data_IF_309011243873
#
_entry.id   IF_309011243873
#
_cell.length_a   1.000
_cell.length_b   1.000
_cell.length_c   1.000
_cell.angle_alpha   90.00
_cell.angle_beta   90.00
_cell.angle_gamma   90.00
#
_symmetry.space_group_name_H-M   'P 1'
#
loop_
_entity.id
_entity.type
_entity.pdbx_description
1 polymer ?
#
# COMPACT_ATOMS: atom_id res chain seq x y z
N UNK A 1 -28.43 64.28 41.12
CA UNK A 1 -28.48 65.47 40.82
C UNK A 1 -27.16 65.84 39.73
N UNK A 2 -26.35 65.68 38.90
CA UNK A 2 -25.50 66.00 37.47
C UNK A 2 -25.05 67.61 38.21
N UNK A 3 -23.94 68.46 37.70
CA UNK A 3 -23.67 68.21 36.49
C UNK A 3 -22.55 68.09 36.03
N UNK A 4 -21.69 67.69 35.09
CA UNK A 4 -21.12 68.31 33.83
C UNK A 4 -19.90 68.39 34.00
N UNK A 5 -18.89 67.92 32.84
CA UNK A 5 -18.16 68.77 32.35
C UNK A 5 -16.72 69.58 32.72
N UNK A 6 -15.92 68.91 32.25
CA UNK A 6 -14.83 69.76 31.79
C UNK A 6 -12.90 68.77 31.40
N UNK A 7 -12.84 67.95 30.29
CA UNK A 7 -11.95 69.46 29.45
C UNK A 7 -11.45 68.64 28.10
N UNK A 8 -11.16 69.89 27.06
CA UNK A 8 -11.12 69.05 25.72
C UNK A 8 -9.76 69.20 25.57
N UNK A 9 -9.17 68.96 23.92
CA UNK A 9 -8.22 69.07 23.08
C UNK A 9 -7.06 68.46 23.45
N UNK A 10 -7.51 67.11 22.23
CA UNK A 10 -6.88 66.67 21.03
C UNK A 10 -4.99 66.72 20.48
N UNK A 11 -4.98 65.62 20.28
CA UNK A 11 -4.29 65.41 19.41
C UNK A 11 -2.08 65.80 19.35
N UNK A 12 -1.68 64.61 19.62
CA UNK A 12 -0.12 64.76 19.03
C UNK A 12 0.96 63.67 19.51
N UNK A 13 1.33 62.74 18.48
CA UNK A 13 2.80 61.56 17.91
C UNK A 13 2.54 60.99 19.48
N UNK A 14 3.46 59.42 18.65
CA UNK A 14 4.56 58.88 18.85
C UNK A 14 4.37 57.49 19.70
N UNK A 15 4.70 56.14 18.78
CA UNK A 15 4.56 55.26 19.58
C UNK A 15 4.56 53.84 18.80
N UNK A 16 5.42 53.92 17.89
CA UNK A 16 5.63 52.37 17.21
C UNK A 16 5.77 51.59 18.00
N UNK A 17 5.43 50.61 18.13
CA UNK A 17 5.22 49.25 18.65
C UNK A 17 5.37 47.66 17.79
N UNK A 18 6.01 47.51 16.71
CA UNK A 18 5.82 46.37 16.81
C UNK A 18 4.87 45.58 16.31
N UNK A 19 3.38 45.89 15.60
CA UNK A 19 3.06 44.64 15.35
C UNK A 19 3.81 44.15 14.13
N UNK A 20 4.29 43.08 14.39
CA UNK A 20 4.76 41.95 13.03
C UNK A 20 4.12 41.82 12.03
N UNK A 21 4.66 41.71 10.87
CA UNK A 21 3.49 41.36 9.91
C UNK A 21 2.92 39.74 10.55
N UNK A 22 1.38 39.58 10.66
CA UNK A 22 1.27 38.01 10.26
C UNK A 22 2.02 37.68 9.36
N UNK A 23 2.62 36.85 9.38
CA UNK A 23 3.24 36.39 7.92
C UNK A 23 1.82 35.22 6.96
N UNK A 24 1.59 36.26 5.95
CA UNK A 24 0.52 36.11 5.44
C UNK A 24 1.08 34.86 4.50
N UNK A 25 0.67 33.46 4.76
CA UNK A 25 0.81 32.58 3.68
C UNK A 25 0.26 33.21 2.62
N UNK A 26 1.07 33.13 1.56
CA UNK A 26 0.39 33.34 -0.08
C UNK A 26 -0.11 31.99 -0.56
N UNK A 27 -1.04 32.00 -0.22
CA UNK A 27 -1.91 30.56 -0.39
C UNK A 27 -2.10 31.06 -1.94
N UNK A 28 -1.76 30.18 -3.11
CA UNK A 28 -1.95 30.58 -4.69
C UNK A 28 -2.74 29.36 -4.76
N UNK A 29 -3.75 29.59 -5.58
CA UNK A 29 -5.02 28.51 -6.18
C UNK A 29 -4.77 27.12 -6.91
N UNK A 30 -4.68 26.19 -6.64
CA UNK A 30 -4.05 24.52 -7.22
C UNK A 30 -4.06 25.09 -8.61
N UNK A 31 -4.66 25.84 -9.09
CA UNK A 31 -5.18 25.61 -10.81
C UNK A 31 -4.56 27.08 -11.35
N UNK A 32 -3.89 27.95 -11.16
CA UNK A 32 -2.79 29.04 -10.95
C UNK A 32 -1.23 27.90 -10.89
N UNK A 33 -1.32 27.27 -9.97
CA UNK A 33 -0.02 26.05 -9.59
C UNK A 33 0.33 25.71 -10.77
N UNK A 34 -0.73 24.60 -11.00
CA UNK A 34 -0.49 23.52 -12.45
C UNK A 34 -0.54 24.44 -13.56
N UNK A 35 -1.52 25.90 -13.91
CA UNK A 35 -1.25 26.10 -15.36
C UNK A 35 0.03 27.16 -14.91
N UNK A 36 0.95 27.36 -13.99
CA UNK A 36 2.38 28.02 -13.69
C UNK A 36 3.11 26.94 -14.60
N UNK A 37 2.88 25.64 -14.22
CA UNK A 37 4.06 24.65 -14.74
C UNK A 37 3.40 24.01 -16.24
N UNK A 38 2.00 24.23 -16.62
CA UNK A 38 1.50 23.30 -17.75
C UNK A 38 1.99 24.31 -19.46
N UNK A 39 3.49 23.82 -19.39
CA UNK A 39 3.56 24.53 -20.51
C UNK A 39 5.29 24.08 -20.70
N UNK A 40 5.41 23.73 -22.10
CA UNK A 40 6.84 22.65 -22.59
C UNK A 40 7.96 23.41 -22.20
N UNK A 41 8.22 24.91 -22.47
CA UNK A 41 9.24 26.28 -22.08
C UNK A 41 9.09 26.25 -20.90
N UNK A 42 8.12 26.15 -19.87
CA UNK A 42 8.09 26.05 -18.55
C UNK A 42 8.86 24.97 -17.38
N UNK A 43 8.53 23.74 -18.48
CA UNK A 43 8.67 22.55 -17.92
C UNK A 43 10.20 22.08 -18.24
N UNK A 44 10.60 22.70 -19.55
CA UNK A 44 12.16 22.93 -19.82
C UNK A 44 13.24 23.25 -19.07
N UNK A 45 12.95 24.76 -18.52
CA UNK A 45 13.46 25.40 -17.10
C UNK A 45 13.50 24.54 -16.16
N UNK A 46 12.31 24.05 -15.81
CA UNK A 46 12.08 23.00 -14.14
C UNK A 46 13.24 21.91 -14.50
N UNK A 47 12.96 21.39 -15.72
CA UNK A 47 13.88 20.46 -16.16
C UNK A 47 15.77 20.30 -15.90
N UNK A 48 15.73 21.46 -16.72
CA UNK A 48 17.30 21.90 -16.92
C UNK A 48 17.60 22.69 -15.38
N UNK A 49 17.20 23.65 -14.33
CA UNK A 49 17.46 23.55 -12.85
C UNK A 49 17.90 22.50 -12.33
N UNK A 50 16.90 21.19 -12.58
CA UNK A 50 17.08 20.08 -11.86
C UNK A 50 18.21 19.14 -12.20
N UNK A 51 18.78 19.37 -12.94
CA UNK A 51 19.95 18.33 -13.93
C UNK A 51 21.30 18.97 -13.48
N UNK A 52 20.97 20.69 -13.62
CA UNK A 52 22.28 21.34 -12.81
C UNK A 52 23.23 20.80 -11.62
N UNK A 53 23.82 21.26 -11.77
CA UNK A 53 24.70 21.03 -10.10
C UNK A 53 24.88 22.37 -9.40
N UNK A 54 24.24 23.56 -10.19
CA UNK A 54 23.99 24.95 -8.92
C UNK A 54 23.07 25.68 -9.99
N UNK A 55 22.58 26.57 -9.38
CA UNK A 55 21.80 27.78 -10.39
C UNK A 55 22.41 28.01 -11.19
N UNK A 56 21.35 28.56 -12.51
CA UNK A 56 21.55 28.77 -13.89
C UNK A 56 21.63 30.58 -13.82
N UNK A 57 22.25 31.42 -14.72
CA UNK A 57 21.55 32.26 -15.34
C UNK A 57 21.12 32.08 -16.91
N UNK A 58 20.04 33.54 -16.48
CA UNK A 58 19.07 33.53 -17.94
C UNK A 58 19.13 33.45 -19.20
N UNK A 59 20.82 33.48 -19.52
CA UNK A 59 21.50 32.79 -21.13
C UNK A 59 21.19 31.49 -20.94
N UNK A 60 21.34 30.60 -20.08
CA UNK A 60 22.10 29.40 -19.73
C UNK A 60 20.60 28.07 -19.76
N UNK A 61 18.91 29.02 -19.07
CA UNK A 61 18.12 28.67 -19.02
C UNK A 61 17.45 28.52 -20.41
N UNK A 62 17.45 30.22 -20.96
CA UNK A 62 16.92 30.31 -22.62
C UNK A 62 17.41 29.39 -23.55
N UNK A 63 18.95 29.19 -23.34
CA UNK A 63 19.70 28.19 -24.14
C UNK A 63 19.35 26.29 -24.04
N UNK A 64 18.49 25.99 -23.15
CA UNK A 64 18.08 25.14 -22.60
C UNK A 64 16.84 24.32 -22.80
N UNK A 65 15.76 26.07 -23.70
CA UNK A 65 14.61 25.84 -24.25
C UNK A 65 14.69 26.24 -25.65
N UNK A 66 13.36 25.35 -26.35
CA UNK A 66 13.00 25.27 -27.61
C UNK A 66 12.59 27.51 -27.96
N UNK A 67 12.72 27.88 -26.75
CA UNK A 67 11.85 29.57 -27.13
C UNK A 67 12.69 30.30 -28.08
N UNK A 68 12.03 30.88 -29.04
CA UNK A 68 12.54 31.43 -30.23
C UNK A 68 13.16 32.98 -29.69
N UNK A 69 12.28 33.30 -28.65
CA UNK A 69 12.31 34.97 -28.05
C UNK A 69 12.92 35.47 -26.79
N UNK A 70 13.85 36.13 -26.80
CA UNK A 70 14.06 36.79 -25.21
C UNK A 70 12.50 37.46 -24.45
N UNK A 71 12.08 37.73 -25.16
CA UNK A 71 11.09 38.41 -24.43
C UNK A 71 10.08 37.23 -24.17
N UNK A 72 9.62 36.53 -25.28
CA UNK A 72 8.78 35.21 -24.85
C UNK A 72 8.94 34.03 -23.71
N UNK A 73 10.78 34.12 -23.85
CA UNK A 73 11.23 33.39 -22.37
C UNK A 73 10.93 33.52 -21.13
N UNK A 74 11.48 35.20 -21.44
CA UNK A 74 11.08 36.28 -20.01
C UNK A 74 9.69 36.42 -19.11
N UNK A 75 8.74 35.97 -20.37
CA UNK A 75 7.42 35.87 -19.67
C UNK A 75 7.35 34.32 -18.99
N UNK A 76 7.59 33.68 -19.86
CA UNK A 76 7.44 31.79 -18.78
C UNK A 76 8.12 31.92 -17.84
N UNK A 77 9.54 32.48 -17.75
CA UNK A 77 10.51 32.84 -16.56
C UNK A 77 9.59 32.99 -15.31
N UNK A 78 8.92 34.50 -15.48
CA UNK A 78 8.05 35.37 -14.66
C UNK A 78 7.01 34.64 -14.10
N UNK A 79 6.64 33.25 -14.91
CA UNK A 79 5.71 32.78 -14.58
C UNK A 79 5.61 31.68 -13.33
N UNK A 80 6.85 31.27 -13.54
CA UNK A 80 6.97 30.34 -12.39
C UNK A 80 8.34 31.07 -11.51
N UNK A 81 8.65 32.28 -11.55
CA UNK A 81 9.28 32.85 -10.43
C UNK A 81 8.56 33.12 -8.99
N UNK A 82 9.27 33.45 -7.97
CA UNK A 82 8.60 33.40 -6.24
C UNK A 82 7.74 32.09 -5.59
N UNK A 83 7.62 30.84 -6.64
CA UNK A 83 6.79 29.98 -6.78
C UNK A 83 7.85 28.56 -6.72
N UNK A 84 7.93 28.42 -8.33
CA UNK A 84 8.88 27.43 -8.81
C UNK A 84 10.22 27.41 -8.48
N UNK A 85 10.66 29.01 -9.02
CA UNK A 85 11.94 29.06 -8.50
C UNK A 85 12.25 30.38 -8.00
N UNK A 86 13.45 30.79 -7.57
CA UNK A 86 13.78 31.70 -7.32
C UNK A 86 15.45 32.46 -7.59
N UNK A 87 15.23 34.06 -8.33
CA UNK A 87 15.88 34.58 -8.66
C UNK A 87 17.24 34.87 -7.35
N UNK A 88 18.72 34.51 -7.52
CA UNK A 88 19.40 35.03 -6.57
C UNK A 88 20.06 36.82 -6.55
N UNK A 89 20.70 37.03 -5.74
CA UNK A 89 21.39 38.29 -5.64
C UNK A 89 22.53 38.42 -6.96
N UNK A 90 22.94 37.27 -7.37
CA UNK A 90 23.76 37.38 -8.46
C UNK A 90 22.97 36.86 -10.43
N UNK A 91 21.95 37.00 -9.86
CA UNK A 91 21.03 37.37 -11.21
C UNK A 91 20.61 35.53 -11.79
N UNK A 92 21.33 34.45 -10.79
CA UNK A 92 20.83 33.45 -11.21
C UNK A 92 19.94 32.63 -10.55
N UNK A 93 19.53 31.70 -11.52
CA UNK A 93 17.80 31.08 -11.05
C UNK A 93 18.15 29.93 -10.07
N UNK A 94 17.62 29.06 -8.86
CA UNK A 94 17.38 28.32 -8.20
C UNK A 94 15.65 27.58 -7.69
N UNK A 95 15.64 26.25 -8.10
CA UNK A 95 14.73 25.52 -7.86
C UNK A 95 14.10 26.08 -6.18
N UNK A 96 12.75 26.35 -5.80
CA UNK A 96 12.43 26.31 -4.60
C UNK A 96 12.27 24.86 -4.06
N UNK A 97 11.62 24.74 -3.25
CA UNK A 97 11.11 23.30 -2.82
C UNK A 97 10.12 22.55 -3.46
N UNK A 98 8.97 23.57 -3.86
CA UNK A 98 7.62 23.23 -4.95
C UNK A 98 8.26 22.97 -6.25
N UNK A 99 9.53 23.37 -6.70
CA UNK A 99 10.07 23.67 -8.22
C UNK A 99 10.89 22.04 -7.87
N UNK A 100 11.70 21.95 -6.81
CA UNK A 100 12.33 20.09 -6.98
C UNK A 100 11.24 19.11 -6.44
N UNK A 101 10.18 19.35 -5.82
CA UNK A 101 9.14 18.53 -5.91
C UNK A 101 8.44 18.08 -7.01
N UNK A 102 8.26 19.34 -8.12
CA UNK A 102 7.71 19.09 -9.12
C UNK A 102 8.52 18.31 -10.23
N UNK A 103 9.79 19.00 -10.07
CA UNK A 103 10.71 18.26 -11.21
C UNK A 103 11.20 16.13 -10.55
N UNK A 104 11.43 16.32 -9.32
CA UNK A 104 11.08 14.96 -9.33
C UNK A 104 9.98 14.12 -9.23
N UNK A 105 8.56 14.73 -9.21
CA UNK A 105 6.91 14.09 -9.80
C UNK A 105 7.53 13.70 -11.39
N UNK A 106 7.80 14.77 -12.17
CA UNK A 106 7.73 14.77 -13.64
C UNK A 106 9.18 13.36 -14.07
N UNK A 107 10.02 13.70 -13.66
CA UNK A 107 11.08 12.89 -13.72
C UNK A 107 10.84 11.29 -13.41
N UNK A 108 9.85 11.35 -12.22
CA UNK A 108 9.70 9.83 -11.74
C UNK A 108 8.58 8.66 -12.75
N UNK A 109 7.99 9.77 -13.83
CA UNK A 109 7.26 9.46 -14.70
C UNK A 109 5.72 9.86 -13.58
N UNK A 110 5.47 10.05 -12.78
CA UNK A 110 4.03 10.08 -11.68
C UNK A 110 3.22 10.71 -12.75
N UNK A 111 3.33 11.75 -13.44
CA UNK A 111 2.17 12.21 -14.12
C UNK A 111 2.22 11.44 -16.03
N UNK A 112 3.10 11.37 -16.18
CA UNK A 112 3.50 10.78 -17.58
C UNK A 112 3.84 9.52 -18.03
N UNK A 113 3.75 8.42 -16.99
CA UNK A 113 4.07 7.14 -17.35
C UNK A 113 2.70 6.12 -16.66
N UNK A 114 2.22 5.10 -17.35
CA UNK A 114 2.10 4.28 -17.13
C UNK A 114 2.03 2.72 -17.27
N UNK A 115 2.67 2.06 -15.96
CA UNK A 115 3.33 0.92 -16.37
C UNK A 115 2.39 -0.46 -16.64
N UNK A 116 2.68 -1.52 -17.76
CA UNK A 116 2.08 -2.60 -18.03
C UNK A 116 2.90 -3.55 -17.75
N UNK A 117 2.77 -4.49 -17.34
CA UNK A 117 3.45 -5.78 -17.78
C UNK A 117 2.95 -7.37 -17.58
N UNK A 118 3.11 -8.20 -18.67
CA UNK A 118 2.23 -9.21 -18.53
C UNK A 118 2.82 -9.97 -17.20
N UNK A 119 2.13 -11.21 -17.31
CA UNK A 119 2.66 -12.08 -15.70
C UNK A 119 3.70 -12.65 -15.85
N UNK A 120 4.79 -12.56 -14.80
CA UNK A 120 5.92 -13.24 -14.51
C UNK A 120 5.76 -14.47 -13.27
N UNK A 121 6.60 -15.40 -13.09
CA UNK A 121 6.23 -16.28 -12.39
C UNK A 121 7.23 -15.99 -11.33
N UNK A 122 7.12 -16.17 -9.81
CA UNK A 122 7.71 -15.59 -9.05
C UNK A 122 8.63 -16.97 -8.19
N UNK A 123 9.64 -16.82 -7.96
CA UNK A 123 10.03 -18.42 -7.05
C UNK A 123 9.71 -17.99 -5.67
N UNK A 124 8.89 -18.63 -4.93
CA UNK A 124 8.10 -18.02 -4.05
C UNK A 124 6.96 -19.47 -3.83
N UNK A 125 5.81 -20.21 -3.11
CA UNK A 125 5.08 -20.86 -2.70
C UNK A 125 4.16 -20.25 -2.11
N UNK A 126 2.98 -20.39 -2.73
CA UNK A 126 1.48 -19.77 -1.88
C UNK A 126 1.37 -19.63 -0.62
N UNK A 127 1.33 -18.71 0.30
CA UNK A 127 1.48 -18.56 1.96
C UNK A 127 -0.13 -19.95 2.43
N UNK A 128 -0.85 -20.00 1.64
CA UNK A 128 -2.48 -20.19 1.64
C UNK A 128 -2.98 -21.60 1.47
N UNK A 129 -2.38 -22.30 0.08
CA UNK A 129 -2.81 -23.73 0.09
C UNK A 129 -1.07 -24.15 -0.43
N UNK A 130 0.16 -23.97 -0.08
CA UNK A 130 1.51 -24.43 -0.44
C UNK A 130 1.77 -25.05 -1.93
N UNK A 131 1.34 -25.17 -2.75
CA UNK A 131 1.36 -26.04 -4.14
C UNK A 131 1.59 -24.92 -5.46
N UNK A 132 0.92 -24.05 -5.08
CA UNK A 132 0.52 -22.95 -6.23
C UNK A 132 1.81 -22.24 -6.91
N UNK A 133 2.22 -22.14 -7.42
CA UNK A 133 3.35 -20.87 -8.11
C UNK A 133 2.69 -19.49 -8.45
N UNK A 134 3.25 -18.48 -7.30
CA UNK A 134 2.78 -17.41 -7.41
C UNK A 134 3.19 -16.73 -8.76
N UNK A 135 2.53 -15.89 -9.26
CA UNK A 135 2.60 -14.93 -10.20
C UNK A 135 2.40 -13.32 -9.88
N UNK A 136 3.28 -12.40 -10.47
CA UNK A 136 2.84 -10.87 -10.82
C UNK A 136 2.85 -10.04 -11.69
N UNK A 137 1.79 -9.51 -12.13
CA UNK A 137 1.03 -9.04 -13.06
C UNK A 137 1.16 -7.38 -12.62
N UNK A 138 1.57 -6.59 -13.81
CA UNK A 138 1.52 -5.46 -13.08
C UNK A 138 0.37 -4.76 -14.13
N UNK A 139 -0.56 -3.33 -13.95
CA UNK A 139 -1.64 -3.04 -14.51
C UNK A 139 -1.73 -1.42 -13.99
N UNK A 140 -1.47 -0.39 -14.67
CA UNK A 140 -1.35 0.68 -14.53
C UNK A 140 -0.94 1.31 -13.14
N UNK A 141 0.48 0.49 -13.17
CA UNK A 141 1.58 0.95 -12.13
C UNK A 141 1.11 0.26 -11.06
N UNK A 142 -0.32 -0.57 -10.74
CA UNK A 142 -0.61 -1.57 -9.56
C UNK A 142 0.23 -2.84 -9.94
N UNK A 143 0.93 -3.42 -8.83
CA UNK A 143 1.36 -4.89 -8.98
C UNK A 143 0.31 -5.88 -7.99
N UNK A 144 0.05 -6.41 -8.53
CA UNK A 144 -0.93 -7.62 -8.16
C UNK A 144 -0.27 -8.92 -8.49
N UNK A 145 0.00 -9.80 -7.01
CA UNK A 145 0.75 -10.88 -6.67
C UNK A 145 -0.41 -12.41 -6.57
N UNK A 146 -0.75 -13.18 -7.32
CA UNK A 146 -1.87 -14.31 -7.62
C UNK A 146 -1.36 -15.48 -7.23
N UNK A 147 -1.97 -16.29 -6.91
CA UNK A 147 -1.69 -18.04 -7.41
C UNK A 147 -2.62 -18.43 -8.01
N UNK A 148 -2.07 -18.86 -9.29
CA UNK A 148 -2.91 -19.61 -10.42
C UNK A 148 -3.61 -21.45 -9.83
N UNK A 149 -3.29 -21.45 -8.56
CA UNK A 149 -3.71 -23.22 -8.10
C UNK A 149 -4.76 -22.93 -6.98
N UNK A 150 -4.89 -21.83 -6.78
CA UNK A 150 -6.07 -21.45 -5.52
C UNK A 150 -6.79 -20.07 -5.90
N UNK A 151 -6.56 -19.51 -7.15
CA UNK A 151 -6.64 -18.21 -7.53
C UNK A 151 -6.94 -17.58 -6.71
N UNK A 152 -6.22 -17.26 -5.55
CA UNK A 152 -5.92 -16.04 -4.83
C UNK A 152 -5.52 -15.14 -5.08
N UNK A 153 -5.92 -14.00 -5.14
CA UNK A 153 -5.55 -12.49 -5.14
C UNK A 153 -4.63 -12.23 -3.77
N UNK A 154 -3.36 -12.75 -3.38
CA UNK A 154 -2.46 -11.94 -2.16
C UNK A 154 -1.90 -10.49 -1.70
N UNK A 155 -2.23 -9.81 -2.71
CA UNK A 155 -2.00 -8.52 -2.43
C UNK A 155 -2.27 -7.76 -3.88
N UNK A 156 -2.29 -6.39 -3.79
CA UNK A 156 -2.87 -5.50 -5.22
C UNK A 156 -1.82 -3.82 -4.75
N UNK A 157 -0.99 -3.97 -5.29
CA UNK A 157 -0.02 -2.55 -4.25
C UNK A 157 0.76 -1.66 -5.43
N UNK A 158 0.42 -0.56 -5.05
CA UNK A 158 0.99 0.23 -6.60
C UNK A 158 2.50 0.57 -5.97
N UNK A 159 3.09 0.71 -7.29
CA UNK A 159 4.76 1.55 -6.88
C UNK A 159 4.61 2.64 -8.35
N UNK A 160 5.44 3.87 -7.53
CA UNK A 160 5.49 4.92 -8.74
C UNK A 160 6.51 4.36 -9.77
N UNK A 161 5.97 4.78 -11.48
CA UNK A 161 6.68 3.94 -12.29
C UNK A 161 8.34 3.92 -12.29
N UNK A 162 9.05 5.09 -12.42
CA UNK A 162 10.42 5.12 -11.75
C UNK A 162 11.05 3.53 -10.73
N UNK A 163 9.82 3.09 -9.89
CA UNK A 163 9.93 2.18 -8.87
C UNK A 163 10.03 0.94 -9.73
N UNK A 164 9.34 0.89 -11.43
CA UNK A 164 9.40 -0.69 -12.16
C UNK A 164 10.56 -0.26 -13.41
N UNK A 165 11.08 0.91 -13.28
CA UNK A 165 12.77 1.13 -13.99
C UNK A 165 13.82 0.00 -13.77
N UNK A 166 13.90 -0.69 -14.67
CA UNK A 166 14.99 -1.43 -14.80
C UNK A 166 14.95 -2.86 -13.79
N UNK A 167 14.21 -3.12 -13.31
CA UNK A 167 13.28 -4.70 -12.15
C UNK A 167 12.66 -5.42 -12.80
N UNK A 168 12.85 -6.70 -12.85
CA UNK A 168 12.48 -7.99 -13.05
C UNK A 168 12.16 -8.75 -11.96
N UNK A 169 10.81 -9.73 -12.03
CA UNK A 169 11.06 -10.82 -11.69
C UNK A 169 10.96 -10.60 -9.90
N UNK A 170 12.13 -11.29 -9.00
CA UNK A 170 12.00 -11.23 -7.63
C UNK A 170 12.76 -9.66 -7.47
N UNK A 171 13.14 -8.93 -8.10
CA UNK A 171 13.62 -7.50 -7.78
C UNK A 171 12.88 -6.76 -7.64
N UNK A 172 11.83 -6.62 -8.28
CA UNK A 172 10.38 -5.92 -8.67
C UNK A 172 9.66 -6.10 -7.60
N UNK A 173 9.56 -7.42 -7.22
CA UNK A 173 8.15 -7.92 -6.20
C UNK A 173 9.13 -7.59 -4.80
N UNK A 174 10.64 -7.40 -4.42
CA UNK A 174 11.21 -6.90 -3.46
C UNK A 174 10.76 -5.79 -3.36
N UNK A 175 11.27 -4.79 -4.56
CA UNK A 175 10.90 -3.19 -4.43
C UNK A 175 9.36 -3.04 -3.96
N UNK A 176 8.11 -3.53 -4.62
CA UNK A 176 7.30 -3.20 -3.90
C UNK A 176 6.91 -3.70 -2.58
N UNK A 177 7.17 -4.82 -1.74
CA UNK A 177 7.56 -5.29 -0.38
C UNK A 177 8.51 -3.89 0.29
N UNK A 178 9.51 -4.02 -0.14
CA UNK A 178 10.29 -2.58 0.51
C UNK A 178 9.69 -1.06 0.16
N UNK A 179 9.50 -1.05 -0.54
CA UNK A 179 8.11 0.38 -0.56
C UNK A 179 7.21 0.52 0.49
N UNK A 180 6.59 -0.55 0.45
CA UNK A 180 5.13 -0.74 1.34
C UNK A 180 5.46 -0.90 2.92
N UNK A 181 6.19 -1.90 2.85
CA UNK A 181 6.54 -1.95 4.85
C UNK A 181 7.10 -0.38 5.21
N UNK A 182 7.79 0.24 4.43
CA UNK A 182 8.42 1.93 5.13
C UNK A 182 7.03 2.39 4.95
N UNK A 183 6.10 2.11 4.12
CA UNK A 183 4.77 3.41 4.12
C UNK A 183 3.80 2.85 5.28
N UNK A 184 3.65 1.48 5.44
CA UNK A 184 2.91 1.18 6.96
C UNK A 184 3.72 1.79 8.23
N UNK A 185 5.07 1.39 8.37
CA UNK A 185 5.62 1.94 8.92
C UNK A 185 5.59 3.19 9.77
N UNK A 186 5.55 3.73 8.59
CA UNK A 186 5.67 5.70 8.43
C UNK A 186 3.98 5.99 9.14
N UNK A 187 2.99 5.57 8.18
CA UNK A 187 2.01 5.48 8.77
C UNK A 187 1.42 4.91 10.34
N UNK A 188 2.01 4.19 10.86
CA UNK A 188 1.84 2.83 12.07
C UNK A 188 2.88 4.12 13.35
N UNK A 189 3.93 5.05 12.65
CA UNK A 189 4.17 5.81 13.64
C UNK A 189 3.66 7.45 13.99
N UNK A 190 2.34 7.63 13.15
CA UNK A 190 1.52 8.77 12.90
C UNK A 190 2.02 9.60 11.98
N UNK A 191 2.91 9.45 11.09
CA UNK A 191 3.62 10.43 9.88
C UNK A 191 3.23 10.02 8.65
N UNK A 192 2.67 10.66 7.80
CA UNK A 192 1.94 10.53 6.70
C UNK A 192 3.11 10.33 5.48
N UNK A 193 3.45 8.83 4.78
CA UNK A 193 4.40 9.35 3.88
C UNK A 193 4.64 10.00 2.50
N UNK A 194 3.23 10.41 2.48
CA UNK A 194 2.83 11.57 1.09
C UNK A 194 3.17 13.57 1.76
N UNK A 195 2.95 13.59 2.76
CA UNK A 195 2.87 15.16 3.24
C UNK A 195 3.46 15.50 4.80
N UNK A 196 4.18 14.62 5.31
CA UNK A 196 4.63 14.56 6.63
C UNK A 196 3.77 14.66 7.69
N UNK A 197 2.50 14.96 7.23
CA UNK A 197 0.88 15.77 8.35
C UNK A 197 0.76 14.51 9.42
N UNK A 198 0.31 14.28 10.07
CA UNK A 198 -0.65 14.00 11.15
C UNK A 198 -1.93 12.44 10.75
N UNK A 199 -1.23 11.30 10.96
CA UNK A 199 -2.03 10.18 10.59
C UNK A 199 -2.98 9.70 12.21
N UNK A 200 -4.35 9.57 11.85
CA UNK A 200 -4.73 8.64 12.79
C UNK A 200 -5.05 7.65 12.23
N UNK A 201 -4.58 6.20 13.34
CA UNK A 201 -4.67 5.26 13.31
C UNK A 201 -6.21 4.28 13.73
N UNK A 202 -7.18 3.35 13.01
CA UNK A 202 -7.68 3.00 13.76
C UNK A 202 -8.19 1.27 13.62
N UNK A 203 -8.36 0.38 14.45
CA UNK A 203 -8.65 -1.05 14.38
C UNK A 203 -9.90 -1.23 14.08
N UNK A 204 -10.59 -1.67 13.06
CA UNK A 204 -11.91 -1.47 12.49
C UNK A 204 -12.34 -3.62 12.05
N UNK A 205 -12.99 -3.60 11.66
CA UNK A 205 -13.94 -4.77 11.40
C UNK A 205 -13.40 -4.44 9.65
N UNK A 206 -13.13 -5.52 8.97
CA UNK A 206 -12.44 -5.07 7.85
C UNK A 206 -13.86 -5.46 7.10
N UNK A 207 -14.21 -3.83 5.91
CA UNK A 207 -15.22 -3.98 5.36
C UNK A 207 -14.94 -4.76 4.03
N UNK A 208 -15.83 -5.48 3.76
CA UNK A 208 -16.10 -6.05 2.55
C UNK A 208 -14.74 -6.84 2.38
N UNK A 209 -14.64 -8.38 3.26
CA UNK A 209 -13.76 -9.22 2.78
C UNK A 209 -13.49 -9.69 1.36
N UNK A 210 -12.22 -8.99 0.48
CA UNK A 210 -12.02 -9.58 -0.50
C UNK A 210 -10.71 -10.97 -0.38
N UNK A 211 -11.52 -12.06 0.41
CA UNK A 211 -10.90 -13.37 0.46
C UNK A 211 -10.83 -13.96 -0.68
N UNK A 212 -9.74 -14.06 -1.14
CA UNK A 212 -9.78 -15.37 -2.40
C UNK A 212 -10.53 -16.60 -1.84
N UNK A 213 -12.08 -16.83 -2.70
CA UNK A 213 -12.58 -17.46 -2.82
C UNK A 213 -13.58 -18.05 -1.49
N UNK A 214 -14.85 -17.46 -1.96
CA UNK A 214 -16.11 -18.06 -1.85
C UNK A 214 -17.43 -18.00 -1.76
N UNK A 215 -17.29 -17.75 -2.79
CA UNK A 215 -19.21 -17.98 -3.09
C UNK A 215 -19.69 -18.72 -3.24
N UNK A 216 -20.01 -19.53 -1.76
CA UNK A 216 -20.60 -20.10 -1.38
C UNK A 216 -21.74 -19.79 -0.41
N UNK A 217 -23.15 -19.36 -0.87
CA UNK A 217 -23.90 -19.11 -0.11
C UNK A 217 -24.41 -20.07 0.63
N UNK A 218 -23.97 -20.22 1.53
CA UNK A 218 -24.21 -21.21 2.95
C UNK A 218 -25.57 -20.27 3.46
N UNK A 219 -26.50 -20.58 2.73
CA UNK A 219 -27.58 -19.79 3.95
C UNK A 219 -27.95 -20.89 4.96
N UNK A 220 -27.70 -19.81 5.79
CA UNK A 220 -27.43 -20.02 7.66
C UNK A 220 -28.86 -20.62 8.35
N UNK A 221 -28.67 -22.30 8.30
CA UNK A 221 -29.23 -23.21 8.95
C UNK A 221 -29.80 -22.07 10.47
N UNK A 222 -30.82 -21.91 10.71
CA UNK A 222 -31.02 -21.23 12.13
C UNK A 222 -31.56 -22.23 13.01
N UNK A 223 -31.65 -23.57 12.76
CA UNK A 223 -31.49 -24.41 13.93
C UNK A 223 -30.23 -24.87 14.78
N UNK A 224 -29.08 -24.46 14.23
CA UNK A 224 -27.88 -25.18 14.98
C UNK A 224 -27.49 -23.76 15.95
N UNK A 225 -28.29 -23.87 17.35
CA UNK A 225 -27.03 -23.42 18.52
C UNK A 225 -26.05 -23.77 18.63
N UNK A 226 -24.84 -23.32 17.78
CA UNK A 226 -23.41 -23.14 18.20
C UNK A 226 -22.94 -21.91 18.44
N UNK A 227 -22.22 -21.62 18.87
CA UNK A 227 -21.38 -20.17 19.46
C UNK A 227 -20.81 -19.78 17.75
N UNK A 228 -22.01 -18.92 17.99
CA UNK A 228 -22.01 -17.28 16.72
C UNK A 228 -20.94 -16.89 16.11
N UNK A 229 -21.36 -17.20 14.36
CA UNK A 229 -20.92 -17.03 13.23
C UNK A 229 -20.41 -14.87 13.11
N UNK A 230 -21.09 -14.51 14.71
CA UNK A 230 -21.07 -13.24 14.61
C UNK A 230 -19.61 -12.60 14.98
N UNK A 231 -18.82 -13.33 15.26
CA UNK A 231 -17.62 -12.63 16.02
C UNK A 231 -15.96 -13.26 15.34
N UNK A 232 -16.17 -13.99 14.35
CA UNK A 232 -14.87 -13.67 13.50
C UNK A 232 -14.79 -13.02 12.05
N UNK A 233 -15.60 -11.89 12.16
CA UNK A 233 -14.88 -10.60 11.33
C UNK A 233 -13.72 -10.15 11.08
N UNK A 234 -13.12 -10.73 9.69
CA UNK A 234 -11.97 -9.73 9.77
C UNK A 234 -11.47 -8.41 10.29
N UNK A 235 -10.40 -8.11 11.09
CA UNK A 235 -9.84 -6.88 11.10
C UNK A 235 -8.79 -6.11 10.71
N UNK A 236 -8.97 -5.11 10.68
CA UNK A 236 -8.06 -4.54 9.45
C UNK A 236 -7.25 -2.79 10.63
N UNK A 237 -6.14 -2.32 10.34
CA UNK A 237 -5.74 -1.52 10.53
C UNK A 237 -5.69 -0.28 9.56
N UNK A 238 -6.40 0.73 9.81
CA UNK A 238 -6.84 1.61 9.11
C UNK A 238 -5.74 2.99 9.52
N UNK A 239 -5.45 3.72 8.49
CA UNK A 239 -4.48 4.89 8.41
C UNK A 239 -4.97 5.76 7.54
N UNK A 240 -5.56 6.79 8.34
CA UNK A 240 -6.00 7.96 7.41
C UNK A 240 -4.97 10.08 8.03
N UNK A 241 -4.55 10.40 7.17
CA UNK A 241 -4.06 11.83 6.94
C UNK A 241 -5.13 12.90 6.31
N UNK A 242 -5.60 13.04 7.23
CA UNK A 242 -6.53 14.61 6.99
C UNK A 242 -5.73 15.85 6.27
N UNK A 243 -4.96 15.80 6.41
CA UNK A 243 -4.05 17.00 5.44
C UNK A 243 -3.94 16.64 4.02
N UNK A 244 -3.79 15.42 3.65
CA UNK A 244 -3.88 15.14 2.05
C UNK A 244 -4.62 14.17 1.35
N UNK A 245 -5.29 13.41 2.63
CA UNK A 245 -6.57 12.63 2.29
C UNK A 245 -5.93 11.43 1.82
N UNK A 246 -4.49 10.91 2.32
CA UNK A 246 -4.20 9.68 2.02
C UNK A 246 -4.32 8.55 3.49
N UNK A 247 -4.40 7.62 2.32
CA UNK A 247 -5.08 6.32 3.26
C UNK A 247 -4.70 5.22 2.80
N UNK A 248 -4.41 4.01 4.13
CA UNK A 248 -3.93 2.66 4.04
C UNK A 248 -4.74 1.73 4.88
N UNK A 249 -5.62 0.84 4.87
CA UNK A 249 -5.31 -0.35 5.15
C UNK A 249 -4.81 -1.69 5.12
N UNK A 250 -4.56 -2.25 5.66
CA UNK A 250 -4.08 -3.92 6.17
C UNK A 250 -4.46 -4.52 7.35
N UNK A 251 -3.96 -6.10 6.73
CA UNK A 251 -4.29 -6.66 8.44
C UNK A 251 -3.59 -6.38 9.60
N UNK A 252 -4.05 -6.30 10.65
CA UNK A 252 -2.90 -5.46 11.78
C UNK A 252 -1.62 -5.89 11.98
N UNK A 253 -1.30 -7.29 11.92
CA UNK A 253 -0.43 -8.41 11.62
C UNK A 253 1.28 -7.14 11.13
N UNK A 254 0.35 -7.08 9.87
CA UNK A 254 1.42 -5.68 9.01
C UNK A 254 2.30 -4.71 9.84
N UNK A 255 1.07 -3.97 10.62
CA UNK A 255 1.73 -2.71 10.85
C UNK A 255 2.04 -2.99 12.43
N UNK A 256 2.16 -4.21 12.87
CA UNK A 256 3.20 -4.87 13.85
C UNK A 256 4.13 -5.30 13.59
N UNK A 257 4.96 -5.62 12.45
CA UNK A 257 6.22 -6.56 12.33
C UNK A 257 7.15 -5.90 12.52
N UNK A 258 7.66 -4.66 12.52
CA UNK A 258 8.61 -4.23 13.29
C UNK A 258 8.69 -3.81 14.42
N UNK A 259 7.36 -4.19 15.28
CA UNK A 259 7.60 -4.34 16.67
C UNK A 259 9.00 -4.55 17.73
N UNK A 260 9.86 -4.37 18.37
CA UNK A 260 11.00 -5.05 18.83
C UNK A 260 10.44 -6.13 19.10
N UNK A 261 9.55 -6.75 19.79
CA UNK A 261 9.29 -8.27 20.37
C UNK A 261 9.27 -8.90 19.36
N UNK A 262 7.63 -8.39 18.10
CA UNK A 262 8.46 -9.13 16.63
C UNK A 262 9.53 -9.93 16.29
N UNK A 263 9.87 -8.39 15.79
CA UNK A 263 11.72 -9.29 15.33
C UNK A 263 12.73 -9.65 16.18
N UNK A 264 12.51 -9.54 17.94
CA UNK A 264 13.37 -10.45 18.61
C UNK A 264 12.98 -11.53 18.71
N UNK A 265 11.45 -11.97 18.12
CA UNK A 265 11.02 -13.27 18.26
C UNK A 265 11.56 -14.05 16.91
N UNK A 266 11.27 -13.55 15.97
CA UNK A 266 11.95 -14.27 14.82
C UNK A 266 13.28 -14.42 14.76
N UNK A 267 14.08 -13.41 15.33
CA UNK A 267 15.75 -13.62 15.64
C UNK A 267 16.04 -14.96 16.44
N UNK A 268 15.49 -14.85 17.96
CA UNK A 268 15.35 -16.00 18.87
C UNK A 268 15.08 -17.26 17.79
N UNK A 269 13.88 -17.57 16.22
CA UNK A 269 14.13 -18.29 16.27
C UNK A 269 14.74 -18.58 14.69
N UNK A 270 15.95 -17.82 14.34
CA UNK A 270 16.69 -17.80 13.63
C UNK A 270 16.14 -17.18 12.22
N UNK A 271 15.12 -16.91 11.65
CA UNK A 271 14.87 -15.70 10.66
C UNK A 271 14.61 -14.23 11.39
N UNK A 272 14.60 -13.71 9.75
CA UNK A 272 14.16 -12.44 9.88
C UNK A 272 12.79 -12.18 9.59
N UNK A 273 11.70 -11.00 9.65
CA UNK A 273 10.82 -11.01 9.32
C UNK A 273 10.85 -9.97 8.61
N UNK A 274 11.71 -9.15 8.70
CA UNK A 274 12.31 -8.23 7.81
C UNK A 274 12.26 -8.64 6.01
N UNK A 275 13.26 -9.90 6.21
CA UNK A 275 13.52 -10.24 4.93
C UNK A 275 12.15 -11.07 4.17
N UNK A 276 11.53 -11.09 4.75
CA UNK A 276 9.78 -11.71 4.46
C UNK A 276 8.95 -11.11 3.94
N UNK A 277 8.29 -10.77 2.62
CA UNK A 277 7.53 -10.23 2.33
C UNK A 277 6.58 -9.89 2.77
N UNK A 278 5.41 -9.08 2.27
CA UNK A 278 4.59 -8.71 2.77
C UNK A 278 2.86 -9.21 2.59
N UNK A 279 3.19 -9.90 1.29
CA UNK A 279 2.21 -10.75 1.13
C UNK A 279 2.17 -12.39 1.75
N UNK A 280 3.36 -12.73 2.07
CA UNK A 280 3.90 -13.94 2.60
C UNK A 280 4.52 -13.71 4.18
N UNK A 281 3.44 -13.25 5.16
CA UNK A 281 3.45 -13.25 6.17
C UNK A 281 2.13 -14.00 6.33
N UNK A 282 2.84 -15.85 6.95
CA UNK A 282 1.94 -16.83 6.43
C UNK A 282 1.33 -17.85 7.56
N UNK A 283 0.52 -18.89 7.34
CA UNK A 283 -0.56 -19.52 8.25
C UNK A 283 0.30 -19.54 9.75
N UNK A 284 1.23 -18.89 9.96
CA UNK A 284 1.80 -18.66 11.72
C UNK A 284 1.21 -17.58 11.82
N UNK A 285 0.33 -16.75 11.45
CA UNK A 285 -0.28 -15.33 12.19
C UNK A 285 -1.47 -15.68 12.35
N UNK A 286 -2.29 -15.17 13.45
CA UNK A 286 -3.43 -15.20 13.65
C UNK A 286 -3.98 -13.56 14.22
N UNK A 287 -5.33 -12.90 13.93
CA UNK A 287 -5.87 -12.00 14.42
C UNK A 287 -6.78 -12.31 15.34
N UNK A 288 -7.61 -11.59 16.58
CA UNK A 288 -8.76 -12.09 17.34
C UNK A 288 -8.85 -10.91 18.04
N UNK A 289 -10.15 -10.53 17.74
CA UNK A 289 -10.95 -9.52 18.62
C UNK A 289 -10.97 -10.03 20.14
N UNK A 290 -10.43 -9.24 21.25
CA UNK A 290 -10.98 -10.01 22.35
C UNK A 290 -11.28 -9.00 23.17
N UNK A 291 -11.49 -7.26 22.75
CA UNK A 291 -12.37 -6.49 23.68
C UNK A 291 -12.92 -5.90 22.27
N UNK A 292 -14.23 -5.02 21.91
CA UNK A 292 -14.67 -4.20 21.14
C UNK A 292 -15.11 -2.94 21.99
N UNK A 293 -15.44 -3.02 23.17
CA UNK A 293 -15.16 -1.83 23.82
C UNK A 293 -14.45 -1.49 24.83
N UNK A 294 -13.27 -1.06 25.34
CA UNK A 294 -12.17 -0.56 24.45
C UNK A 294 -11.94 -1.60 23.49
N UNK A 295 -11.72 -1.48 22.00
CA UNK A 295 -11.27 -2.31 20.72
C UNK A 295 -10.05 -2.97 21.32
N UNK A 296 -9.97 -4.20 21.39
CA UNK A 296 -8.25 -4.57 21.46
C UNK A 296 -8.62 -5.81 20.66
N UNK A 297 -7.29 -6.11 20.27
CA UNK A 297 -7.26 -7.17 18.93
C UNK A 297 -5.87 -7.66 19.40
N UNK A 298 -5.86 -9.18 19.30
CA UNK A 298 -4.72 -10.21 19.79
C UNK A 298 -4.12 -10.58 18.50
N UNK A 299 -2.69 -9.92 18.45
CA UNK A 299 -2.07 -10.43 16.86
C UNK A 299 -1.32 -11.78 17.33
N UNK A 300 -1.26 -13.01 16.86
CA UNK A 300 -0.15 -13.53 17.56
C UNK A 300 0.86 -14.38 15.88
N UNK A 301 1.61 -14.81 16.30
CA UNK A 301 3.20 -15.47 15.52
C UNK A 301 2.93 -17.18 16.37
N UNK A 302 3.12 -17.64 15.55
CA UNK A 302 3.93 -19.14 16.43
C UNK A 302 4.79 -20.29 15.20
N UNK A 303 6.12 -19.87 16.13
CA UNK A 303 6.97 -20.29 15.54
C UNK A 303 7.69 -21.19 16.58
N UNK A 304 7.45 -22.88 15.75
CA UNK A 304 7.98 -24.32 17.05
C UNK A 304 6.69 -23.99 17.80
N UNK A 305 7.50 -24.56 18.76
CA UNK A 305 6.65 -24.69 20.29
C UNK A 305 6.69 -23.70 20.89
N UNK A 306 6.63 -22.22 20.25
CA UNK A 306 6.47 -20.80 20.82
C UNK A 306 5.27 -20.03 20.19
N UNK A 307 4.47 -19.09 21.03
CA UNK A 307 3.67 -17.98 20.51
C UNK A 307 4.35 -16.96 20.84
N UNK A 308 4.19 -15.68 20.28
CA UNK A 308 4.23 -14.57 20.43
C UNK A 308 3.00 -13.93 20.45
N UNK A 309 2.46 -13.31 21.49
CA UNK A 309 0.94 -13.02 21.24
C UNK A 309 1.25 -11.20 21.49
N UNK A 310 0.50 -10.24 20.88
CA UNK A 310 0.38 -8.84 21.23
C UNK A 310 -0.45 -8.46 21.36
N UNK A 311 -0.82 -7.40 22.05
CA UNK A 311 -2.60 -6.57 22.47
C UNK A 311 -2.27 -5.32 21.99
N UNK A 312 -3.06 -5.42 20.31
CA UNK A 312 -2.91 -3.60 19.85
C UNK A 312 -4.63 -3.54 20.37
N UNK A 313 -4.68 -1.88 20.53
CA UNK A 313 -5.90 -1.27 21.45
C UNK A 313 -6.25 -0.22 19.77
N UNK A 314 -7.13 -0.11 20.05
CA UNK A 314 -8.36 0.17 18.85
C UNK A 314 -7.88 1.52 18.26
N UNK A 315 -6.58 2.20 18.55
CA UNK A 315 -5.70 3.21 17.87
C UNK A 315 -4.31 2.40 17.27
N UNK A 316 -4.25 1.19 17.35
CA UNK A 316 -3.14 0.60 16.52
C UNK A 316 -2.07 0.35 17.50
N UNK A 317 -1.73 0.60 18.57
CA UNK A 317 -1.20 1.21 19.51
C UNK A 317 -0.71 -0.29 20.20
N UNK A 318 0.29 -1.53 20.12
CA UNK A 318 0.51 -1.90 20.77
C UNK A 318 0.50 -1.76 22.14
N UNK A 319 -0.37 -2.29 23.14
CA UNK A 319 -0.43 -2.01 24.71
C UNK A 319 0.48 -3.28 25.67
N UNK A 320 0.78 -3.81 25.27
CA UNK A 320 1.44 -5.25 25.39
C UNK A 320 1.63 -6.43 24.71
N UNK A 321 2.74 -7.35 25.76
CA UNK A 321 2.84 -8.60 24.24
C UNK A 321 3.24 -9.80 25.85
N UNK A 322 3.36 -10.92 25.06
CA UNK A 322 3.83 -12.44 25.69
C UNK A 322 4.16 -13.55 25.18
N UNK A 323 5.05 -14.13 25.36
CA UNK A 323 6.07 -15.20 24.87
C UNK A 323 5.49 -16.24 25.88
N UNK A 324 4.59 -17.53 25.10
CA UNK A 324 5.16 -18.52 25.90
C UNK A 324 5.22 -19.81 24.84
N UNK A 325 5.70 -21.27 25.82
CA UNK A 325 5.55 -22.40 24.91
C UNK A 325 4.26 -22.39 24.45
N UNK A 326 3.75 -22.91 23.36
CA UNK A 326 2.83 -23.46 22.94
C UNK A 326 2.32 -25.25 23.78
N UNK A 327 1.92 -25.17 24.41
CA UNK A 327 1.05 -26.69 24.61
C UNK A 327 0.55 -27.18 23.59
N UNK A 328 1.38 -28.16 23.03
CA UNK A 328 0.24 -28.94 22.29
C UNK A 328 -0.85 -29.26 23.27
N UNK A 329 -2.12 -28.93 23.44
CA UNK A 329 -3.59 -29.09 23.20
C UNK A 329 -4.08 -30.30 22.22
N UNK A 330 -3.00 -31.47 21.83
CA UNK A 330 -3.60 -32.37 21.46
C UNK A 330 -4.82 -32.75 22.42
N UNK A 331 -6.17 -32.95 21.47
CA UNK A 331 -7.08 -33.62 22.05
C UNK A 331 -6.81 -34.86 22.95
N UNK A 332 -7.34 -35.32 23.75
CA UNK A 332 -6.99 -36.61 24.62
C UNK A 332 -7.72 -37.73 23.51
N UNK A 333 -6.79 -38.53 22.61
CA UNK A 333 -7.48 -39.71 22.15
C UNK A 333 -8.07 -40.52 23.07
N UNK A 334 -10.09 -40.23 22.89
CA UNK A 334 -10.51 -41.09 23.49
C UNK A 334 -10.16 -42.54 22.93
N UNK A 335 -9.10 -43.17 24.07
CA UNK A 335 -8.96 -44.99 23.78
C UNK A 335 -10.38 -45.39 24.16
N UNK A 336 -10.94 -45.45 22.92
CA UNK A 336 -12.50 -46.35 23.46
C UNK A 336 -11.99 -48.08 23.28
N UNK A 337 -11.09 -48.74 23.70
CA UNK A 337 -11.30 -50.01 23.90
C UNK A 337 -12.55 -50.35 24.38
N UNK A 338 -13.47 -51.57 23.14
CA UNK A 338 -14.34 -52.34 23.35
C UNK A 338 -14.37 -53.89 22.57
N UNK A 339 -13.01 -54.19 22.09
CA UNK A 339 -13.18 -56.33 21.65
C UNK A 339 -14.31 -56.30 21.25
N UNK A 340 -14.64 -57.18 20.31
CA UNK A 340 -14.79 -58.29 19.86
C UNK A 340 -14.82 -58.60 18.22
N UNK A 341 -13.75 -59.39 17.72
CA UNK A 341 -14.22 -60.87 18.00
C UNK A 341 -14.08 -61.54 16.73
N UNK A 342 -12.79 -62.28 16.55
CA UNK A 342 -12.01 -63.16 15.68
C UNK A 342 -13.60 -63.87 14.46
N UNK A 343 -13.20 -63.85 13.37
CA UNK A 343 -13.44 -65.32 12.55
C UNK A 343 -11.87 -64.91 11.57
N UNK A 344 -11.73 -66.23 11.44
CA UNK A 344 -10.74 -66.04 10.40
C UNK A 344 -11.23 -66.95 9.26
N UNK A 345 -10.63 -67.06 7.91
CA UNK A 345 -10.41 -68.30 7.44
C UNK A 345 -9.79 -67.54 6.15
N UNK A 346 -8.26 -69.03 6.02
CA UNK A 346 -7.62 -69.23 4.89
C UNK A 346 -8.28 -69.18 3.49
N UNK A 347 -7.83 -68.85 2.28
CA UNK A 347 -6.29 -69.08 1.72
C UNK A 347 -6.94 -69.06 0.08
N UNK A 348 -6.09 -69.47 -1.10
CA UNK A 348 -5.69 -68.75 -1.53
C UNK A 348 -5.75 -68.94 -3.04
N UNK A 349 -5.15 -68.49 -4.35
CA UNK A 349 -4.53 -68.27 -5.23
C UNK A 349 -4.99 -68.04 -6.80
N UNK A 350 -3.94 -67.66 -7.66
CA UNK A 350 -4.20 -67.62 -9.36
C UNK A 350 -4.51 -66.38 -10.04
N UNK A 351 -3.85 -65.53 -10.63
CA UNK A 351 -3.72 -65.43 -12.23
C UNK A 351 -4.09 -63.99 -12.79
N UNK A 352 -2.91 -63.59 -13.69
CA UNK A 352 -2.58 -63.16 -14.60
C UNK A 352 -3.23 -62.09 -15.17
N UNK A 353 -2.97 -60.48 -15.32
CA UNK A 353 -3.17 -60.14 -16.65
C UNK A 353 -3.43 -60.41 -17.81
N UNK A 354 -3.73 -59.43 -19.04
CA UNK A 354 -3.45 -57.72 -19.10
C UNK A 354 -4.67 -57.44 -20.13
N UNK A 355 -4.27 -56.23 -20.27
CA UNK A 355 -4.87 -55.29 -21.46
C UNK A 355 -5.79 -55.29 -22.39
N UNK A 356 -6.16 -54.09 -22.69
CA UNK A 356 -6.31 -52.94 -24.15
C UNK A 356 -7.06 -51.74 -23.70
N UNK A 357 -6.32 -51.28 -24.22
CA UNK A 357 -6.99 -49.64 -25.17
C UNK A 357 -6.42 -49.89 -26.50
N UNK A 358 -6.62 -48.63 -27.18
CA UNK A 358 -8.44 -48.02 -27.72
C UNK A 358 -8.22 -48.34 -29.11
N UNK A 359 -9.67 -47.18 -29.75
CA UNK A 359 -8.81 -46.98 -30.81
C UNK A 359 -9.23 -45.59 -31.13
N UNK A 360 -8.48 -44.67 -32.38
CA UNK A 360 -8.83 -43.69 -32.22
C UNK A 360 -9.82 -43.26 -33.85
N UNK A 361 -10.15 -42.17 -34.70
CA UNK A 361 -9.40 -40.98 -35.10
C UNK A 361 -10.87 -40.80 -36.17
N UNK A 362 -10.57 -39.53 -36.53
CA UNK A 362 -11.41 -38.54 -37.83
C UNK A 362 -12.27 -37.68 -37.69
N UNK A 363 -11.70 -36.68 -37.23
CA UNK A 363 -11.32 -35.61 -38.39
C UNK A 363 -12.01 -34.85 -39.53
N UNK A 364 -12.88 -33.86 -39.84
CA UNK A 364 -12.82 -32.85 -40.85
C UNK A 364 -12.90 -31.44 -40.39
N UNK A 365 -12.38 -30.08 -40.83
CA UNK A 365 -12.73 -29.06 -40.81
C UNK A 365 -13.59 -28.42 -41.61
N UNK A 366 -14.05 -27.45 -41.25
CA UNK A 366 -13.73 -26.08 -42.25
C UNK A 366 -14.73 -25.44 -41.03
N UNK A 367 -14.32 -23.80 -41.99
CA UNK A 367 -14.14 -22.38 -41.86
C UNK A 367 -15.32 -21.68 -41.35
N UNK A 368 -15.16 -20.62 -41.43
CA UNK A 368 -16.02 -19.12 -41.40
C UNK A 368 -15.87 -18.43 -40.31
N UNK A 369 -14.51 -17.09 -40.49
CA UNK A 369 -14.31 -15.51 -40.35
C UNK A 369 -15.79 -15.07 -40.07
N UNK A 370 -16.28 -14.45 -39.05
CA UNK A 370 -16.57 -13.16 -39.28
C UNK A 370 -16.14 -12.20 -38.13
N UNK A 371 -15.39 -10.90 -37.71
CA UNK A 371 -15.16 -10.18 -37.39
C UNK A 371 -16.57 -8.98 -36.72
N UNK A 372 -16.23 -8.78 -35.44
CA UNK A 372 -17.25 -7.91 -34.53
C UNK A 372 -16.30 -7.03 -33.98
N UNK A 373 -15.99 -5.76 -34.44
CA UNK A 373 -15.74 -4.60 -33.04
C UNK A 373 -16.73 -4.25 -32.48
N UNK A 374 -16.55 -3.93 -31.01
CA UNK A 374 -16.99 -2.78 -30.18
C UNK A 374 -16.73 -2.97 -28.70
N UNK A 375 -16.56 -1.66 -28.45
CA UNK A 375 -16.35 -1.05 -27.38
C UNK A 375 -15.24 -1.75 -25.98
N UNK A 376 -14.21 -0.95 -25.53
CA UNK A 376 -13.53 -1.55 -24.54
C UNK A 376 -14.74 -0.80 -22.99
N UNK A 377 -14.97 -1.64 -22.32
CA UNK A 377 -15.99 -1.44 -21.36
C UNK A 377 -14.78 -0.50 -20.26
N UNK A 378 -15.46 0.59 -19.63
CA UNK A 378 -15.15 1.35 -19.52
C UNK A 378 -15.46 0.56 -17.65
N UNK A 379 -14.46 -0.43 -17.56
CA UNK A 379 -14.58 -0.77 -16.17
C UNK A 379 -14.33 0.51 -14.72
N UNK A 380 -14.76 0.98 -13.93
CA UNK A 380 -15.22 1.66 -12.95
C UNK A 380 -13.77 1.18 -11.83
N UNK A 381 -12.67 2.56 -11.78
CA UNK A 381 -11.57 2.99 -11.08
C UNK A 381 -11.84 2.68 -9.78
N UNK A 382 -10.94 1.24 -9.16
CA UNK A 382 -11.33 1.27 -7.55
C UNK A 382 -10.41 2.68 -7.26
N UNK A 383 -11.76 2.96 -5.52
CA UNK A 383 -10.53 4.19 -4.90
C UNK A 383 -9.15 3.52 -4.66
N UNK A 384 -8.51 4.87 -4.67
CA UNK A 384 -6.70 4.54 -4.84
C UNK A 384 -6.30 4.49 -3.43
N UNK A 385 -7.05 3.87 -2.31
CA UNK A 385 -6.28 3.40 -1.62
C UNK A 385 -5.37 2.29 -1.39
N UNK A 386 -4.33 2.18 -0.96
CA UNK A 386 -3.52 0.83 -1.09
C UNK A 386 -3.89 -0.22 -0.40
N UNK A 387 -4.34 -1.03 -0.60
CA UNK A 387 -5.27 -2.19 0.43
C UNK A 387 -3.87 -3.21 0.23
N UNK A 388 -2.99 -3.39 1.05
CA UNK A 388 -1.91 -4.47 1.07
C UNK A 388 -2.56 -5.95 1.42
#
# INVERSE_FOLDING_TARGET
MSPDEQVLVSAGEGGDDGSRPASGEETLAPSEAFQALGGETRLAVVRALAAADGPLAFSELFAATDEETTAGFAYHLRQLDGRFLRQREDERYELTDAGRAAARAVRAGTYTERVTRDPMALDAECPLCGEGALTARVVDNVTEVACGACETTLSRLSLPPGGYADRAGAELVAAVDAHHRRRIEAFADGVCPECAGVVDATVEPADGAVGGGHDGTVEADPSSGSATAEQNHPVQATFACEACGADLSCPVALATLDHPAVVAFYHDHGEDVTERPLWNVGSEWRERVVSTDPRCVVVSARLDAEVLSLYVAGDGTVVGHRRRTAVDTTPPTVDSGADAGEDRDDDPDGGSRPLADPPAAGASADDRVERASEDPDVTESPTDGATA
#
